data_IF_639710114793
#
_entry.id   IF_639710114793
#
_cell.length_a   1.000
_cell.length_b   1.000
_cell.length_c   1.000
_cell.angle_alpha   90.00
_cell.angle_beta   90.00
_cell.angle_gamma   90.00
#
_symmetry.space_group_name_H-M   'P 1'
#
loop_
_entity.id
_entity.type
_entity.pdbx_description
1 polymer ?
#
# COMPACT_ATOMS: atom_id res chain seq x y z
N UNK A 1 -15.66 10.56 -14.40
CA UNK A 1 -15.70 11.08 -13.34
C UNK A 1 -16.25 10.04 -12.10
N UNK A 2 -15.67 10.22 -11.11
CA UNK A 2 -16.05 9.11 -9.82
C UNK A 2 -17.70 10.24 -9.58
N UNK A 3 -18.24 8.68 -9.20
CA UNK A 3 -20.01 9.16 -8.69
C UNK A 3 -19.79 9.62 -7.38
N UNK A 4 -19.16 9.55 -6.23
CA UNK A 4 -18.70 10.48 -5.37
C UNK A 4 -17.32 10.69 -5.00
N UNK A 5 -17.68 12.15 -4.62
CA UNK A 5 -17.10 13.35 -4.49
C UNK A 5 -15.74 12.75 -3.77
N UNK A 6 -14.36 13.08 -4.09
CA UNK A 6 -13.77 13.01 -3.27
C UNK A 6 -13.41 13.73 -2.16
N UNK A 7 -13.63 14.34 -1.08
CA UNK A 7 -13.62 14.87 0.25
C UNK A 7 -12.04 15.37 0.21
N UNK A 8 -12.00 16.76 0.35
CA UNK A 8 -10.33 17.42 0.57
C UNK A 8 -10.12 17.38 2.20
N UNK A 9 -9.13 16.96 2.53
CA UNK A 9 -7.96 17.23 3.91
C UNK A 9 -9.20 17.82 5.23
N UNK A 10 -9.54 18.91 4.74
CA UNK A 10 -10.45 20.32 5.41
C UNK A 10 -11.91 19.14 5.49
N UNK A 11 -12.57 19.06 5.08
CA UNK A 11 -13.53 18.44 4.63
C UNK A 11 -13.40 16.61 5.98
N UNK A 12 -12.18 16.49 6.32
CA UNK A 12 -12.28 15.03 7.21
C UNK A 12 -12.62 14.79 8.63
N UNK A 13 -13.16 14.07 9.00
CA UNK A 13 -13.09 13.94 10.53
C UNK A 13 -11.83 13.77 10.88
N UNK A 14 -11.40 14.80 12.21
CA UNK A 14 -10.11 14.86 12.67
C UNK A 14 -9.46 13.79 13.24
N UNK A 15 -10.03 12.68 13.89
CA UNK A 15 -9.64 11.47 14.33
C UNK A 15 -9.22 10.76 13.31
N UNK A 16 -9.60 10.82 11.95
CA UNK A 16 -9.40 9.77 11.02
C UNK A 16 -8.44 10.55 10.56
N UNK A 17 -7.98 11.83 10.87
CA UNK A 17 -7.06 12.11 9.46
C UNK A 17 -5.47 11.98 9.94
N UNK A 18 -6.07 12.66 12.04
CA UNK A 18 -4.69 11.85 12.40
C UNK A 18 -3.86 10.19 12.94
N UNK A 19 -5.20 9.45 12.92
CA UNK A 19 -5.00 8.48 12.34
C UNK A 19 -4.06 7.60 11.33
N UNK A 20 -4.23 8.65 10.10
CA UNK A 20 -3.81 8.23 8.98
C UNK A 20 -2.39 9.03 8.61
N UNK A 21 -1.88 10.02 9.61
CA UNK A 21 -1.34 10.98 9.22
C UNK A 21 -1.54 11.41 7.88
N UNK A 22 -2.94 12.11 7.24
CA UNK A 22 -3.16 12.18 6.46
C UNK A 22 -2.34 13.66 5.99
N UNK A 23 -2.13 14.19 6.75
CA UNK A 23 -1.33 15.78 6.62
C UNK A 23 -0.18 15.50 6.22
N UNK A 24 0.93 14.72 6.64
CA UNK A 24 2.16 14.55 6.03
C UNK A 24 1.85 13.83 4.51
N UNK A 25 0.85 12.91 4.42
CA UNK A 25 0.97 12.06 2.91
C UNK A 25 0.52 12.79 1.84
N UNK A 26 0.97 12.04 0.55
CA UNK A 26 0.66 12.84 -0.88
C UNK A 26 -0.39 12.54 -1.20
N UNK A 27 -1.05 13.14 -2.32
CA UNK A 27 -2.49 12.85 -2.61
C UNK A 27 -3.05 11.48 -3.45
N UNK A 28 -1.69 11.03 -3.72
CA UNK A 28 -1.60 9.22 -4.41
C UNK A 28 -1.74 8.69 -2.81
N UNK A 29 -1.15 8.68 -2.02
CA UNK A 29 -1.27 7.99 -0.32
C UNK A 29 -2.36 8.82 0.15
N UNK A 30 -3.21 9.58 0.13
CA UNK A 30 -4.61 9.94 0.81
C UNK A 30 -5.83 9.21 -0.13
N UNK A 31 -5.19 8.89 -1.51
CA UNK A 31 -6.43 7.88 -2.65
C UNK A 31 -7.73 7.83 -2.26
N UNK A 32 -7.94 6.48 -2.34
CA UNK A 32 -9.36 5.83 -1.38
C UNK A 32 -9.23 6.14 -0.23
N UNK A 33 -8.92 7.02 0.65
CA UNK A 33 -9.47 7.46 1.89
C UNK A 33 -10.12 8.57 1.40
N UNK A 34 -9.83 9.41 0.70
CA UNK A 34 -10.41 10.80 -0.10
C UNK A 34 -11.65 10.18 0.21
N UNK A 35 -12.44 8.87 0.03
CA UNK A 35 -14.24 8.59 -0.41
C UNK A 35 -14.45 7.56 0.74
N UNK A 36 -13.25 7.07 1.62
CA UNK A 36 -13.71 6.63 2.85
C UNK A 36 -14.12 7.30 4.21
N UNK A 37 -13.71 8.64 3.82
CA UNK A 37 -13.46 10.27 4.46
C UNK A 37 -15.60 10.00 4.93
N UNK A 38 -16.05 9.74 3.87
CA UNK A 38 -17.73 9.85 4.41
C UNK A 38 -18.51 8.99 5.12
N UNK A 39 -17.51 8.48 5.68
CA UNK A 39 -18.00 7.32 6.83
C UNK A 39 -16.77 6.89 8.04
N UNK A 40 -16.41 8.51 8.54
CA UNK A 40 -15.68 8.11 9.59
C UNK A 40 -15.60 6.67 10.41
N UNK A 41 -16.30 6.41 11.39
CA UNK A 41 -16.54 5.53 12.33
C UNK A 41 -15.83 4.22 11.35
N UNK A 42 -16.46 3.98 10.17
CA UNK A 42 -16.12 2.63 9.72
C UNK A 42 -14.28 2.60 9.09
N UNK A 43 -14.31 3.85 8.79
CA UNK A 43 -12.71 4.00 8.13
C UNK A 43 -11.81 4.06 9.22
N UNK A 44 -11.69 4.49 10.35
CA UNK A 44 -11.37 4.32 11.50
C UNK A 44 -10.91 2.44 12.10
N UNK A 45 -12.13 1.79 11.52
CA UNK A 45 -11.62 1.07 11.93
C UNK A 45 -11.63 -0.23 10.85
N UNK A 46 -11.05 0.22 9.67
CA UNK A 46 -10.67 -0.22 8.44
C UNK A 46 -9.04 0.22 8.81
N UNK A 47 -8.64 1.45 9.22
CA UNK A 47 -7.28 1.76 9.25
C UNK A 47 -6.88 0.78 11.27
N UNK A 48 -7.45 0.67 11.76
CA UNK A 48 -6.97 0.24 13.02
C UNK A 48 -7.00 -1.39 12.34
N UNK A 49 -7.80 -2.02 12.06
CA UNK A 49 -7.73 -3.33 11.53
C UNK A 49 -6.44 -3.75 10.45
N UNK A 50 -5.78 -2.69 9.69
CA UNK A 50 -4.65 -2.41 9.12
C UNK A 50 -3.80 -2.17 9.84
N UNK A 51 -3.65 -1.63 10.84
CA UNK A 51 -2.55 -1.20 11.50
C UNK A 51 -2.30 -2.56 12.76
N UNK A 52 -3.13 -2.97 13.06
CA UNK A 52 -3.06 -4.19 14.22
C UNK A 52 -2.32 -5.61 12.88
N UNK A 53 -2.76 -5.62 11.76
CA UNK A 53 -2.08 -6.71 11.11
C UNK A 53 -0.81 -6.44 10.68
N UNK A 54 -0.55 -5.02 10.56
CA UNK A 54 1.24 -4.64 10.49
C UNK A 54 1.88 -4.71 11.16
N UNK A 55 1.26 -4.57 12.64
CA UNK A 55 2.23 -4.73 14.00
C UNK A 55 2.13 -6.12 14.38
N UNK A 56 1.24 -6.75 13.83
CA UNK A 56 1.47 -8.39 14.22
C UNK A 56 1.53 -9.38 13.04
N UNK A 57 2.03 -9.40 12.51
CA UNK A 57 2.58 -9.93 11.22
C UNK A 57 3.73 -10.52 11.19
N UNK A 58 4.34 -12.02 11.61
CA UNK A 58 5.40 -12.46 11.09
C UNK A 58 5.95 -11.97 10.26
N UNK A 59 5.63 -11.86 9.11
CA UNK A 59 6.61 -11.77 7.51
C UNK A 59 7.59 -10.73 7.39
N UNK A 60 7.97 -10.69 6.51
CA UNK A 60 9.64 -9.29 6.78
C UNK A 60 8.74 -7.96 5.83
N UNK A 61 8.87 -7.28 6.25
CA UNK A 61 8.32 -6.05 5.15
C UNK A 61 8.50 -6.00 4.02
N UNK A 62 10.11 -6.45 3.36
CA UNK A 62 10.28 -6.77 2.19
C UNK A 62 9.42 -7.65 1.33
N UNK A 63 9.25 -8.84 2.23
CA UNK A 63 8.49 -9.71 1.74
C UNK A 63 7.43 -9.27 1.22
N UNK A 64 6.57 -8.72 2.38
CA UNK A 64 5.25 -8.12 2.06
C UNK A 64 4.78 -7.24 1.11
N UNK A 65 5.70 -6.59 1.05
CA UNK A 65 5.45 -4.82 0.19
C UNK A 65 5.90 -5.74 -1.20
N UNK A 66 6.61 -6.77 -1.92
CA UNK A 66 6.94 -7.38 -2.97
C UNK A 66 5.80 -8.41 -3.78
N UNK A 67 5.27 -8.68 -2.44
CA UNK A 67 3.76 -9.59 -3.33
C UNK A 67 2.84 -8.59 -3.33
N UNK A 68 2.83 -7.48 -2.50
CA UNK A 68 1.75 -6.30 -2.44
C UNK A 68 1.82 -5.92 -3.81
N UNK A 69 3.36 -5.38 -4.11
CA UNK A 69 3.51 -5.07 -5.79
C UNK A 69 2.99 -5.95 -7.01
N UNK A 70 3.09 -7.46 -6.63
CA UNK A 70 2.97 -7.79 -7.80
C UNK A 70 1.35 -7.84 -7.82
N UNK A 71 0.85 -8.54 -6.85
CA UNK A 71 -0.69 -8.42 -6.80
C UNK A 71 -1.01 -6.93 -7.05
N UNK A 72 -0.63 -5.78 -7.18
CA UNK A 72 -1.22 -4.78 -8.24
C UNK A 72 -0.71 -4.55 -9.21
N UNK A 73 0.13 -4.83 -9.80
CA UNK A 73 0.72 -5.43 -11.36
C UNK A 73 -0.30 -6.10 -12.12
N UNK A 74 -0.53 -7.52 -11.10
CA UNK A 74 -1.55 -8.13 -11.30
C UNK A 74 -3.06 -7.71 -11.92
N UNK A 75 -3.30 -7.25 -11.32
CA UNK A 75 -4.91 -6.74 -10.92
C UNK A 75 -4.71 -5.02 -12.02
N UNK A 76 -3.92 -5.06 -12.35
CA UNK A 76 -3.91 -3.40 -12.79
C UNK A 76 -3.64 -2.08 -12.21
N UNK A 77 -3.93 -2.81 -10.92
CA UNK A 77 -4.31 -1.20 -10.16
C UNK A 77 -3.00 -0.47 -9.83
N UNK A 78 -3.45 1.02 -10.95
CA UNK A 78 -2.25 1.79 -11.37
C UNK A 78 -2.20 2.69 -9.71
N UNK A 79 -2.97 2.91 -9.11
CA UNK A 79 -2.55 3.95 -7.76
C UNK A 79 -1.73 2.74 -7.31
N UNK A 80 -2.14 1.69 -7.07
CA UNK A 80 -0.95 0.54 -6.28
C UNK A 80 -0.25 0.03 -6.81
N UNK A 81 0.17 0.01 -8.30
CA UNK A 81 1.64 -0.14 -8.60
C UNK A 81 2.58 1.15 -8.51
N UNK A 82 1.54 2.51 -8.44
CA UNK A 82 2.63 4.07 -8.20
C UNK A 82 3.06 3.79 -7.04
N UNK A 83 2.15 3.75 -5.78
CA UNK A 83 2.59 3.56 -4.19
C UNK A 83 3.81 3.11 -3.82
N UNK A 84 4.50 3.90 -3.33
CA UNK A 84 5.91 3.35 -2.41
C UNK A 84 5.61 3.29 -1.12
N UNK A 85 5.62 2.83 -0.39
CA UNK A 85 5.37 2.48 1.57
C UNK A 85 6.62 3.07 1.71
N UNK A 86 7.00 3.66 2.38
CA UNK A 86 8.36 3.63 3.28
C UNK A 86 8.96 2.59 3.76
N UNK A 87 8.52 1.50 4.55
CA UNK A 87 8.64 -0.03 4.92
C UNK A 87 9.58 -0.03 3.92
N UNK A 88 8.86 -0.57 2.76
CA UNK A 88 9.59 -1.24 1.63
C UNK A 88 10.93 -0.36 1.15
N UNK A 89 10.75 0.86 0.83
CA UNK A 89 11.65 1.50 0.66
C UNK A 89 12.89 1.39 1.82
N UNK A 90 12.66 1.48 3.13
CA UNK A 90 13.72 1.00 3.90
C UNK A 90 14.35 -0.21 3.75
N UNK A 91 13.27 -1.15 3.35
CA UNK A 91 13.61 -2.07 3.03
C UNK A 91 14.20 -3.22 1.94
N UNK A 92 14.49 -1.82 0.79
CA UNK A 92 15.51 -2.11 -0.20
C UNK A 92 15.01 -2.37 -1.11
N UNK A 93 14.01 -2.14 -1.35
CA UNK A 93 12.87 -1.91 -2.77
C UNK A 93 12.74 -0.84 -3.02
N UNK A 94 13.95 -1.01 -4.25
CA UNK A 94 13.86 0.41 -5.15
C UNK A 94 13.37 -0.02 -6.57
N UNK A 95 12.79 1.39 -7.61
CA UNK A 95 12.49 1.44 -8.74
C UNK A 95 13.23 0.07 -9.40
N UNK A 96 14.07 -0.57 -9.58
CA UNK A 96 14.92 -1.29 -10.58
C UNK A 96 14.06 -2.76 -10.24
N UNK A 97 14.53 -3.21 -8.98
CA UNK A 97 13.71 -4.13 -8.41
C UNK A 97 12.39 -4.33 -8.69
N UNK A 98 11.46 -3.16 -8.34
CA UNK A 98 9.96 -2.83 -9.12
C UNK A 98 10.23 -3.29 -10.46
N UNK A 99 10.86 -2.77 -11.09
CA UNK A 99 10.72 -3.46 -12.90
C UNK A 99 10.61 -4.23 -12.82
N UNK A 100 11.79 -5.35 -12.18
CA UNK A 100 12.07 -6.69 -12.27
C UNK A 100 10.92 -7.73 -11.93
N UNK A 101 10.21 -7.18 -11.23
CA UNK A 101 8.96 -7.88 -10.82
C UNK A 101 7.84 -8.41 -11.87
N UNK A 102 8.42 -7.74 -13.45
CA UNK A 102 7.22 -8.39 -14.28
C UNK A 102 8.12 -9.59 -14.95
N UNK A 103 9.36 -10.07 -14.49
CA UNK A 103 9.99 -11.51 -14.69
C UNK A 103 10.74 -11.87 -13.44
N UNK A 104 10.32 -12.14 -12.66
CA UNK A 104 10.58 -12.29 -11.27
C UNK A 104 11.79 -13.46 -10.56
N UNK A 105 11.57 -14.36 -11.72
CA UNK A 105 11.86 -15.68 -11.96
C UNK A 105 13.47 -15.32 -12.37
N UNK A 106 13.50 -14.45 -13.21
CA UNK A 106 14.71 -13.96 -13.82
C UNK A 106 15.56 -12.48 -12.79
N UNK A 107 15.18 -11.88 -11.87
CA UNK A 107 15.15 -11.36 -11.12
C UNK A 107 16.90 -11.60 -10.30
N UNK A 108 17.64 -11.29 -10.30
CA UNK A 108 19.02 -11.52 -9.36
C UNK A 108 18.77 -10.87 -7.49
N UNK A 109 18.17 -9.84 -7.92
CA UNK A 109 18.06 -9.48 -6.57
C UNK A 109 17.22 -10.10 -5.50
N UNK A 110 16.66 -10.93 -5.97
CA UNK A 110 15.28 -11.83 -5.31
C UNK A 110 15.53 -13.35 -4.86
N UNK A 111 15.48 -13.53 -3.49
CA UNK A 111 15.96 -14.91 -2.98
C UNK A 111 14.87 -16.15 -3.51
N UNK A 112 15.22 -17.34 -3.32
CA UNK A 112 14.45 -18.21 -4.07
C UNK A 112 13.21 -18.36 -3.09
N UNK A 113 13.24 -18.00 -2.25
CA UNK A 113 12.41 -17.52 -1.15
C UNK A 113 10.90 -16.70 -1.24
N UNK A 114 11.63 -15.24 -2.24
CA UNK A 114 10.78 -14.24 -2.20
C UNK A 114 10.06 -14.35 -3.49
N UNK A 115 11.13 -15.17 -4.27
CA UNK A 115 10.33 -15.58 -5.48
C UNK A 115 9.10 -16.61 -5.60
N UNK A 116 9.07 -17.76 -4.61
CA UNK A 116 8.17 -18.55 -4.75
C UNK A 116 6.93 -17.91 -3.79
N UNK A 117 7.41 -17.13 -2.70
CA UNK A 117 6.26 -16.00 -2.42
C UNK A 117 5.46 -15.24 -3.39
N UNK A 118 6.43 -14.82 -4.71
CA UNK A 118 5.64 -13.53 -5.39
C UNK A 118 5.05 -14.70 -6.31
N UNK A 119 5.40 -15.49 -6.80
CA UNK A 119 5.15 -17.03 -7.49
C UNK A 119 3.24 -17.34 -7.35
N UNK A 120 2.96 -17.45 -5.90
CA UNK A 120 1.74 -17.37 -5.05
C UNK A 120 1.17 -16.37 -5.02
N UNK A 121 1.67 -15.14 -4.97
CA UNK A 121 0.61 -13.87 -4.81
C UNK A 121 -0.08 -13.79 -6.51
#
# INVERSE_FOLDING_TARGET
MPRIKKLKLDEWDNDLREMTAADSGTALEQGIMRMFAHTPEISKGLVAFGGAIKSHRSLPDRLVELVRLRVAFHNQCRSCMAIRYQDGVDAGIDEDLVCSLEKPQEAEDLSDAEKAAIEYG
#
